data_IF_883207421357
#
_entry.id   IF_883207421357
#
_cell.length_a   1.000
_cell.length_b   1.000
_cell.length_c   1.000
_cell.angle_alpha   90.00
_cell.angle_beta   90.00
_cell.angle_gamma   90.00
#
_symmetry.space_group_name_H-M   'P 1'
#
loop_
_entity.id
_entity.type
_entity.pdbx_description
1 polymer ?
#
# COMPACT_ATOMS: atom_id res chain seq x y z
N UNK A 1 20.61 -3.69 9.25
CA UNK A 1 19.00 -3.42 9.34
C UNK A 1 18.23 -4.85 9.64
N UNK A 2 17.72 -4.47 10.73
CA UNK A 2 16.77 -6.13 10.67
C UNK A 2 15.69 -6.26 9.86
N UNK A 3 15.30 -6.89 8.91
CA UNK A 3 14.58 -7.36 7.97
C UNK A 3 13.13 -6.62 8.61
N UNK A 4 13.00 -7.66 9.85
CA UNK A 4 11.84 -7.77 10.38
C UNK A 4 11.33 -6.16 10.73
N UNK A 5 12.25 -5.22 11.31
CA UNK A 5 11.64 -3.80 11.23
C UNK A 5 11.17 -2.80 10.46
N UNK A 6 11.56 -3.28 9.29
CA UNK A 6 11.13 -2.59 7.84
C UNK A 6 9.68 -3.26 7.49
N UNK A 7 9.53 -4.40 7.92
CA UNK A 7 7.96 -4.89 7.71
C UNK A 7 6.98 -4.26 8.48
N UNK A 8 7.16 -4.30 9.79
CA UNK A 8 6.47 -3.72 10.48
C UNK A 8 6.37 -2.20 10.23
N UNK A 9 7.01 -1.59 10.02
CA UNK A 9 6.89 -0.32 9.18
C UNK A 9 6.21 -0.33 8.28
N UNK A 10 6.31 -0.78 7.91
CA UNK A 10 5.54 -0.91 6.59
C UNK A 10 3.75 -1.25 6.73
N UNK A 11 3.54 -2.29 7.71
CA UNK A 11 2.71 -2.54 8.20
C UNK A 11 1.85 -1.59 8.74
N UNK A 12 2.59 -0.77 9.59
CA UNK A 12 2.21 0.58 10.72
C UNK A 12 1.89 1.52 9.71
N UNK A 13 2.50 1.87 8.42
CA UNK A 13 2.28 2.41 7.54
C UNK A 13 0.51 2.24 6.24
N UNK A 14 0.87 1.13 6.38
CA UNK A 14 -0.39 0.72 5.87
C UNK A 14 -1.88 0.64 6.31
N UNK A 15 -1.85 0.37 8.01
CA UNK A 15 -3.04 0.69 8.75
C UNK A 15 -2.85 2.18 9.04
N UNK A 16 -1.98 3.25 9.05
CA UNK A 16 -2.39 4.37 9.41
C UNK A 16 -2.72 5.20 7.76
N UNK A 17 -2.20 4.63 6.97
CA UNK A 17 -3.20 5.02 5.39
C UNK A 17 -4.71 4.69 5.29
N UNK A 18 -5.14 3.21 5.39
CA UNK A 18 -6.25 3.07 5.58
C UNK A 18 -7.01 3.58 6.36
N UNK A 19 -6.81 3.98 7.64
CA UNK A 19 -7.61 5.18 8.51
C UNK A 19 -7.62 6.51 7.76
N UNK A 20 -6.64 6.97 7.46
CA UNK A 20 -6.53 8.00 6.27
C UNK A 20 -7.99 8.19 5.33
N UNK A 21 -7.90 6.75 4.67
CA UNK A 21 -8.95 6.61 3.26
C UNK A 21 -10.42 7.25 3.55
N UNK A 22 -10.63 6.36 4.74
CA UNK A 22 -12.17 6.07 5.73
C UNK A 22 -11.81 7.71 5.82
N UNK A 23 -11.49 8.56 6.35
CA UNK A 23 -11.22 10.20 6.76
C UNK A 23 -11.91 10.37 5.14
N UNK A 24 -11.02 10.22 4.28
CA UNK A 24 -10.62 10.86 2.70
C UNK A 24 -12.34 10.21 2.06
N UNK A 25 -12.78 9.38 2.69
CA UNK A 25 -14.46 9.06 1.53
C UNK A 25 -15.30 9.82 2.61
N UNK A 26 -15.17 9.83 3.93
CA UNK A 26 -16.13 10.78 4.47
C UNK A 26 -15.81 12.19 4.29
N UNK A 27 -14.79 12.76 3.61
CA UNK A 27 -14.53 14.16 3.61
C UNK A 27 -15.48 14.48 2.04
N UNK A 28 -15.17 13.62 1.49
CA UNK A 28 -16.49 13.50 -0.07
C UNK A 28 -17.72 13.02 0.12
N UNK A 29 -18.09 12.37 0.76
CA UNK A 29 -19.73 12.46 1.09
C UNK A 29 -20.11 13.52 1.47
N UNK A 30 -19.42 14.22 2.83
CA UNK A 30 -20.03 15.32 3.31
C UNK A 30 -19.59 16.67 2.25
N UNK A 31 -18.35 16.95 1.58
CA UNK A 31 -18.69 17.73 0.08
C UNK A 31 -19.56 17.78 -1.03
N UNK A 32 -20.17 16.39 -1.18
CA UNK A 32 -21.03 16.19 -2.11
C UNK A 32 -22.51 16.00 -1.56
N UNK A 33 -22.65 16.55 -0.19
CA UNK A 33 -24.17 16.50 0.20
C UNK A 33 -24.77 18.10 0.26
N UNK A 34 -23.93 19.04 0.37
CA UNK A 34 -24.18 20.32 -0.33
C UNK A 34 -24.02 20.66 -1.25
N UNK A 35 -23.59 19.87 -2.43
CA UNK A 35 -23.69 20.01 -3.98
C UNK A 35 -24.82 19.59 -4.14
N UNK A 36 -25.42 18.19 -3.43
CA UNK A 36 -26.49 17.28 -4.21
C UNK A 36 -27.92 18.33 -3.83
N UNK A 37 -28.67 18.60 -4.78
CA UNK A 37 -29.58 18.71 -4.71
C UNK A 37 -30.66 16.83 -4.55
N UNK A 38 -32.08 16.70 -4.75
CA UNK A 38 -32.81 15.11 -4.07
C UNK A 38 -31.94 14.50 -4.45
N UNK A 39 -31.52 14.71 -5.77
CA UNK A 39 -31.51 13.75 -6.87
C UNK A 39 -30.05 12.64 -6.47
N UNK A 40 -29.18 13.45 -6.14
CA UNK A 40 -27.65 12.86 -5.46
C UNK A 40 -27.58 12.35 -4.68
N UNK A 41 -28.43 12.66 -3.30
CA UNK A 41 -28.32 12.06 -2.32
C UNK A 41 -28.64 10.59 -2.19
N UNK A 42 -29.47 10.02 -3.41
CA UNK A 42 -29.38 8.56 -3.62
C UNK A 42 -27.90 8.16 -4.26
N UNK A 43 -27.08 8.87 -5.37
CA UNK A 43 -26.07 8.68 -5.21
C UNK A 43 -24.82 8.12 -4.20
N UNK A 44 -24.93 9.15 -3.15
CA UNK A 44 -24.24 9.35 -1.70
C UNK A 44 -24.81 7.90 -1.30
N UNK A 45 -26.11 7.58 -1.07
CA UNK A 45 -26.46 6.10 -0.51
C UNK A 45 -25.88 5.25 -1.34
N UNK A 46 -26.35 4.80 -2.30
CA UNK A 46 -25.58 3.93 -2.98
C UNK A 46 -24.18 3.79 -3.01
N UNK A 47 -23.06 5.25 -2.74
CA UNK A 47 -21.63 4.78 -3.26
C UNK A 47 -21.00 4.47 -1.85
N UNK A 48 -22.35 4.22 -0.50
CA UNK A 48 -21.59 3.67 0.64
C UNK A 48 -21.36 1.95 0.78
N UNK A 49 -22.26 1.39 -0.15
CA UNK A 49 -21.18 -0.01 -0.40
C UNK A 49 -20.16 -0.41 -1.00
N UNK A 50 -19.79 0.70 -1.84
CA UNK A 50 -18.84 0.36 -2.80
C UNK A 50 -17.52 1.16 -1.69
N UNK A 51 -17.30 2.27 -0.96
CA UNK A 51 -17.39 2.17 0.00
C UNK A 51 -16.41 1.06 1.00
N UNK A 52 -17.45 0.65 1.44
CA UNK A 52 -17.12 -0.60 2.44
C UNK A 52 -16.51 -1.53 1.63
N UNK A 53 -16.68 -1.87 0.43
CA UNK A 53 -15.74 -2.94 -0.23
C UNK A 53 -14.70 -2.43 -0.67
N UNK A 54 -14.18 -1.07 -1.00
CA UNK A 54 -13.12 -1.15 -1.21
C UNK A 54 -11.92 -0.61 -0.30
N UNK A 55 -12.65 -0.03 0.97
CA UNK A 55 -11.98 -0.33 2.13
C UNK A 55 -11.68 -1.56 2.72
N UNK A 56 -12.44 -2.77 2.97
CA UNK A 56 -12.29 -4.19 3.06
C UNK A 56 -11.60 -4.74 2.09
N UNK A 57 -11.34 -4.76 0.46
CA UNK A 57 -10.27 -4.91 -0.24
C UNK A 57 -9.37 -4.40 0.00
N UNK A 58 -8.82 -3.10 0.27
CA UNK A 58 -7.61 -2.32 1.12
C UNK A 58 -6.71 -3.48 1.98
N UNK A 59 -8.07 -3.36 2.91
CA UNK A 59 -7.73 -4.02 4.40
C UNK A 59 -7.20 -5.37 4.05
N UNK A 60 -8.02 -6.36 2.94
CA UNK A 60 -7.77 -7.84 2.73
C UNK A 60 -6.51 -8.23 1.43
N UNK A 61 -5.54 -6.91 1.30
CA UNK A 61 -4.15 -6.56 0.37
C UNK A 61 -5.11 -7.59 -0.74
N UNK A 62 -5.83 -6.64 -1.54
CA UNK A 62 -6.59 -7.45 -3.05
C UNK A 62 -5.56 -6.41 -3.87
N UNK A 63 -5.23 -7.25 -5.10
CA UNK A 63 -4.23 -6.42 -5.99
C UNK A 63 -5.10 -5.26 -6.45
N UNK A 64 -6.64 -5.34 -6.80
CA UNK A 64 -7.46 -4.29 -7.37
C UNK A 64 -7.78 -3.31 -6.85
N UNK A 65 -7.74 -3.63 -5.49
CA UNK A 65 -7.83 -2.09 -4.39
C UNK A 65 -7.05 -0.86 -4.41
N UNK A 66 -5.55 -1.37 -4.33
CA UNK A 66 -4.40 -0.58 -4.08
C UNK A 66 -4.62 0.74 -5.03
N UNK A 67 -4.92 0.54 -6.77
CA UNK A 67 -4.91 1.21 -7.62
C UNK A 67 -6.42 2.36 -7.88
N UNK A 68 -7.47 1.32 -7.49
CA UNK A 68 -8.80 2.45 -7.19
C UNK A 68 -8.63 3.08 -5.87
N UNK A 69 -7.72 2.99 -4.75
CA UNK A 69 -7.56 3.87 -3.96
C UNK A 69 -6.35 4.74 -3.94
N UNK A 70 -5.48 4.55 -4.74
CA UNK A 70 -4.78 5.43 -5.63
C UNK A 70 -6.03 6.99 -6.39
N UNK A 71 -7.00 6.53 -6.93
CA UNK A 71 -7.64 6.77 -8.06
C UNK A 71 -8.59 7.80 -6.86
N UNK A 72 -8.84 7.16 -5.92
CA UNK A 72 -10.13 7.82 -5.28
C UNK A 72 -8.87 9.18 -4.55
N UNK A 73 -7.81 8.71 -4.14
CA UNK A 73 -6.89 9.62 -3.35
C UNK A 73 -6.62 11.18 -4.44
N UNK A 74 -6.19 10.50 -5.48
CA UNK A 74 -5.72 11.35 -6.93
C UNK A 74 -7.20 12.40 -7.00
N UNK A 75 -8.41 11.69 -6.71
CA UNK A 75 -9.58 12.43 -7.23
C UNK A 75 -10.12 13.65 -6.00
N UNK A 76 -9.96 12.62 -4.86
CA UNK A 76 -9.77 14.16 -3.59
C UNK A 76 -9.17 15.18 -3.67
N UNK A 77 -7.76 14.97 -4.05
CA UNK A 77 -6.91 15.88 -4.22
C UNK A 77 -7.25 16.82 -5.59
N UNK A 78 -7.61 16.54 -6.63
CA UNK A 78 -8.42 17.43 -7.46
C UNK A 78 -9.61 18.20 -6.90
N UNK A 79 -10.19 17.61 -6.27
CA UNK A 79 -11.78 18.48 -6.00
C UNK A 79 -11.36 19.36 -5.05
N UNK A 80 -10.41 19.05 -3.98
CA UNK A 80 -9.73 19.82 -3.13
C UNK A 80 -9.31 21.14 -3.24
N UNK A 81 -8.49 21.01 -4.74
CA UNK A 81 -7.65 22.16 -5.50
C UNK A 81 -8.54 22.95 -6.55
N UNK A 82 -9.57 22.56 -7.23
CA UNK A 82 -10.76 22.98 -7.38
C UNK A 82 -11.62 24.28 -6.81
N UNK A 83 -11.76 23.50 -5.54
CA UNK A 83 -12.60 24.09 -5.06
C UNK A 83 -11.50 25.32 -3.71
N UNK A 84 -10.39 25.39 -3.61
CA UNK A 84 -9.07 25.91 -3.42
C UNK A 84 -9.22 27.37 -4.00
N UNK A 85 -9.22 27.05 -5.64
CA UNK A 85 -9.49 27.95 -6.66
C UNK A 85 -10.60 28.98 -6.87
N UNK A 86 -11.80 28.30 -6.48
CA UNK A 86 -13.12 28.69 -6.48
C UNK A 86 -13.21 29.77 -5.18
N UNK A 87 -12.24 29.40 -4.36
CA UNK A 87 -12.31 30.48 -2.69
C UNK A 87 -11.37 31.69 -3.36
N UNK A 88 -10.04 31.50 -3.69
CA UNK A 88 -9.03 32.19 -4.75
C UNK A 88 -9.70 33.37 -5.22
N UNK A 89 -11.07 32.86 -6.14
CA UNK A 89 -11.71 33.86 -7.10
C UNK A 89 -12.57 34.75 -6.79
N UNK A 90 -13.01 34.26 -5.41
CA UNK A 90 -14.15 35.11 -4.72
C UNK A 90 -13.86 36.29 -3.95
N UNK A 91 -11.69 36.00 -3.60
CA UNK A 91 -11.19 37.30 -2.84
C UNK A 91 -11.82 38.93 -2.77
N UNK A 92 -12.16 39.28 -3.77
CA UNK A 92 -13.04 40.61 -3.82
C UNK A 92 -14.38 40.87 -2.67
N UNK A 93 -14.94 39.82 -2.87
CA UNK A 93 -16.66 39.49 -2.06
C UNK A 93 -16.28 40.17 -0.46
N UNK A 94 -17.55 39.98 0.16
CA UNK A 94 -17.98 40.07 1.52
C UNK A 94 -16.93 39.32 2.48
N UNK A 95 -16.79 38.51 1.87
CA UNK A 95 -15.97 36.98 2.88
C UNK A 95 -14.64 37.14 2.28
N UNK A 96 -14.26 38.25 1.85
CA UNK A 96 -12.49 38.08 1.99
C UNK A 96 -11.39 37.25 2.17
N UNK A 97 -11.56 37.57 3.88
CA UNK A 97 -10.62 37.01 5.16
C UNK A 97 -11.14 35.76 5.01
N UNK A 98 -12.56 35.37 4.65
CA UNK A 98 -12.61 33.85 5.32
C UNK A 98 -12.32 32.66 3.85
N UNK A 99 -12.53 33.25 2.57
CA UNK A 99 -12.25 32.76 1.81
C UNK A 99 -10.66 32.62 1.48
N UNK A 100 -9.82 33.52 2.25
CA UNK A 100 -8.49 33.58 2.69
C UNK A 100 -7.85 32.49 2.94
N UNK A 101 -8.60 32.54 4.60
CA UNK A 101 -8.43 31.26 5.38
C UNK A 101 -8.54 29.58 4.74
N UNK A 102 -9.92 29.74 3.87
CA UNK A 102 -10.31 28.52 3.76
C UNK A 102 -9.17 27.83 2.79
N UNK A 103 -9.06 28.81 1.64
CA UNK A 103 -8.41 28.33 0.44
C UNK A 103 -7.24 28.38 0.70
N UNK A 104 -6.32 28.45 1.75
CA UNK A 104 -4.87 28.65 2.46
C UNK A 104 -5.10 27.10 2.92
N UNK A 105 -6.32 26.76 4.02
CA UNK A 105 -6.44 25.57 4.34
C UNK A 105 -6.17 24.39 3.57
N UNK A 106 -7.30 24.60 2.27
CA UNK A 106 -7.01 23.37 1.35
C UNK A 106 -6.21 23.07 0.60
N UNK A 107 -5.36 24.14 0.65
CA UNK A 107 -4.01 24.27 -0.22
C UNK A 107 -2.93 22.95 0.65
N UNK A 108 -2.78 23.60 2.06
CA UNK A 108 -2.35 22.93 2.68
C UNK A 108 -2.66 21.17 2.80
N UNK A 109 -3.77 20.88 2.58
CA UNK A 109 -4.73 19.50 3.36
C UNK A 109 -4.25 19.06 1.65
N UNK A 110 -4.54 19.88 0.22
CA UNK A 110 -3.94 19.28 -0.93
C UNK A 110 -2.59 18.56 -0.89
N UNK A 111 -1.89 19.71 0.13
CA UNK A 111 -0.03 19.35 -0.47
C UNK A 111 0.13 17.99 0.54
N UNK A 112 -0.73 17.94 1.83
CA UNK A 112 -0.53 17.08 2.93
C UNK A 112 -0.60 15.67 1.81
N UNK A 113 -1.57 16.10 1.32
CA UNK A 113 -2.19 14.88 0.37
C UNK A 113 -1.56 13.98 -0.27
N UNK A 114 -0.97 15.32 -1.50
CA UNK A 114 0.19 14.34 -2.42
C UNK A 114 1.23 13.86 -2.03
N UNK A 115 1.90 14.59 -0.75
CA UNK A 115 3.21 13.80 -0.03
C UNK A 115 2.69 12.81 0.36
N UNK A 116 1.42 12.16 1.15
CA UNK A 116 1.06 10.33 1.55
C UNK A 116 0.94 10.00 0.33
N UNK A 117 0.41 10.40 -0.49
CA UNK A 117 -0.08 9.57 -2.10
C UNK A 117 1.43 9.74 -2.45
N UNK A 118 2.62 9.93 -2.39
CA UNK A 118 3.92 9.65 -3.10
C UNK A 118 4.26 8.51 -2.18
N UNK A 119 4.33 8.20 -1.18
CA UNK A 119 4.73 7.18 0.01
C UNK A 119 3.62 6.39 -0.44
N UNK A 120 2.32 6.25 -0.95
CA UNK A 120 1.58 4.73 -1.54
C UNK A 120 2.17 4.25 -2.83
N UNK A 121 2.59 5.08 -3.78
CA UNK A 121 2.99 5.00 -4.89
C UNK A 121 4.47 4.41 -4.77
N UNK A 122 5.38 4.40 -3.78
CA UNK A 122 6.47 3.73 -3.78
C UNK A 122 6.62 2.50 -4.30
N UNK A 123 7.84 2.20 -5.15
CA UNK A 123 7.22 0.92 -5.71
C UNK A 123 7.38 -0.48 -4.37
N UNK A 124 8.27 0.17 -3.13
CA UNK A 124 8.77 -0.84 -1.65
C UNK A 124 7.35 -1.29 -1.19
N UNK A 125 6.22 -0.24 -0.95
CA UNK A 125 5.09 0.01 -0.57
C UNK A 125 4.09 -1.08 -1.48
N UNK A 126 4.25 -0.80 -2.81
CA UNK A 126 3.15 -1.68 -4.01
C UNK A 126 3.81 -3.26 -3.53
N UNK A 127 5.04 -3.42 -3.75
CA UNK A 127 5.89 -4.61 -3.70
C UNK A 127 4.92 -5.37 -1.95
N UNK A 128 5.81 -4.58 -1.03
CA UNK A 128 5.24 -5.01 -0.34
C UNK A 128 3.65 -5.58 -0.18
N UNK A 129 2.90 -4.78 -0.29
CA UNK A 129 1.10 -4.94 -0.41
C UNK A 129 0.86 -5.92 -1.36
N UNK A 130 1.85 -5.93 -2.30
CA UNK A 130 0.88 -7.04 -3.49
C UNK A 130 1.76 -8.52 -2.79
N UNK A 131 2.22 -8.57 -1.78
CA UNK A 131 2.85 -10.00 -1.09
C UNK A 131 4.06 -10.23 -1.56
N UNK A 132 4.60 -9.59 -2.69
CA UNK A 132 6.16 -9.39 -3.60
C UNK A 132 7.15 -9.15 -2.36
N UNK A 133 8.05 -9.75 -2.19
CA UNK A 133 9.15 -9.31 -1.29
C UNK A 133 9.94 -8.51 -1.87
N UNK A 134 10.09 -7.07 -1.08
CA UNK A 134 10.48 -5.88 -2.39
C UNK A 134 12.21 -6.34 -2.77
N UNK A 135 12.69 -7.55 -2.30
CA UNK A 135 13.75 -8.13 -2.84
C UNK A 135 13.58 -9.21 -4.46
N UNK A 136 12.42 -9.04 -5.38
CA UNK A 136 11.76 -9.87 -5.96
C UNK A 136 11.65 -9.35 -6.89
N UNK A 137 11.94 -7.70 -7.15
CA UNK A 137 11.78 -6.73 -8.22
C UNK A 137 12.81 -6.19 -9.24
N UNK A 138 13.88 -7.33 -9.06
CA UNK A 138 14.83 -7.73 -9.78
C UNK A 138 14.00 -8.65 -10.55
N UNK A 139 14.48 -8.91 -12.29
CA UNK A 139 13.88 -9.82 -13.26
C UNK A 139 14.91 -11.06 -12.95
N UNK A 140 14.53 -11.83 -12.20
CA UNK A 140 15.51 -12.98 -11.78
C UNK A 140 14.88 -14.36 -12.44
N UNK A 141 15.30 -14.65 -13.86
CA UNK A 141 14.97 -15.58 -14.56
C UNK A 141 15.27 -16.84 -13.78
N UNK A 142 13.83 -17.31 -12.64
CA UNK A 142 14.01 -18.70 -12.23
C UNK A 142 13.78 -19.71 -13.37
N UNK A 143 14.61 -20.85 -13.55
CA UNK A 143 14.17 -21.88 -13.94
C UNK A 143 13.19 -22.54 -13.43
N UNK A 144 12.92 -23.33 -14.40
CA UNK A 144 11.45 -23.97 -13.67
C UNK A 144 11.92 -25.04 -12.39
N UNK A 145 10.84 -25.11 -11.55
CA UNK A 145 11.33 -25.30 -9.97
C UNK A 145 12.33 -24.87 -9.02
N UNK A 146 12.56 -23.70 -9.64
CA UNK A 146 13.14 -22.54 -8.60
C UNK A 146 12.67 -21.72 -8.02
N UNK A 147 13.00 -21.36 -6.70
CA UNK A 147 12.40 -20.34 -6.05
C UNK A 147 13.12 -19.79 -5.11
N UNK A 148 12.69 -18.71 -5.00
CA UNK A 148 13.41 -17.11 -4.25
C UNK A 148 13.65 -17.99 -2.88
N UNK A 149 14.05 -18.09 -2.16
CA UNK A 149 14.50 -18.07 -1.03
C UNK A 149 15.45 -16.91 0.06
N UNK A 150 15.28 -16.43 1.16
CA UNK A 150 16.01 -16.10 1.99
C UNK A 150 16.75 -16.76 2.83
N UNK A 151 18.40 -16.32 2.61
CA UNK A 151 19.30 -17.49 3.95
C UNK A 151 18.88 -17.34 5.43
N UNK A 152 18.68 -18.12 5.89
CA UNK A 152 18.23 -17.66 7.38
C UNK A 152 19.53 -16.92 8.70
N UNK A 153 20.60 -16.92 7.74
CA UNK A 153 21.71 -16.73 8.62
C UNK A 153 21.94 -14.90 8.15
N UNK A 154 22.18 -14.68 6.83
CA UNK A 154 22.88 -13.57 6.30
C UNK A 154 21.95 -12.80 5.60
N UNK A 155 20.33 -13.37 5.25
CA UNK A 155 19.31 -12.43 4.74
C UNK A 155 19.20 -12.59 2.80
N UNK A 156 20.83 -13.03 2.55
CA UNK A 156 21.10 -12.77 1.11
C UNK A 156 19.93 -14.12 0.34
N UNK A 157 19.85 -13.16 -0.77
CA UNK A 157 18.36 -13.34 -1.74
C UNK A 157 19.07 -14.83 -2.15
N UNK A 158 18.66 -15.79 -2.39
CA UNK A 158 18.87 -16.83 -3.59
C UNK A 158 17.70 -17.47 -4.21
N UNK A 159 17.93 -17.78 -5.75
CA UNK A 159 16.96 -18.78 -5.99
C UNK A 159 17.61 -20.47 -5.70
N UNK A 160 16.43 -20.84 -5.40
CA UNK A 160 17.07 -22.45 -4.96
C UNK A 160 15.82 -23.61 -5.59
N UNK A 161 16.81 -24.67 -5.67
CA UNK A 161 15.46 -25.75 -5.88
C UNK A 161 15.26 -26.27 -4.82
N UNK A 162 14.14 -26.10 -4.01
CA UNK A 162 13.89 -27.08 -3.03
C UNK A 162 13.67 -28.36 -2.34
N UNK A 163 13.81 -28.61 -4.03
CA UNK A 163 13.55 -30.56 -3.78
C UNK A 163 14.51 -31.28 -4.45
N UNK A 164 15.79 -30.25 -4.45
CA UNK A 164 17.55 -30.58 -4.77
C UNK A 164 18.32 -30.59 -4.00
N UNK A 165 17.91 -29.47 -2.55
CA UNK A 165 18.76 -29.39 -1.49
C UNK A 165 19.12 -29.88 -0.67
N UNK A 166 20.40 -30.61 -0.90
CA UNK A 166 21.43 -31.21 0.01
C UNK A 166 21.51 -30.73 1.56
N UNK A 167 21.73 -31.37 2.25
CA UNK A 167 22.09 -31.21 3.53
C UNK A 167 23.63 -30.21 3.74
N UNK A 168 24.40 -30.78 3.03
CA UNK A 168 25.90 -29.92 2.64
C UNK A 168 25.82 -28.69 1.77
N UNK A 169 24.48 -28.23 1.56
CA UNK A 169 24.73 -26.84 0.86
C UNK A 169 24.89 -25.46 1.63
N UNK A 170 25.72 -24.90 1.28
CA UNK A 170 26.11 -23.90 2.37
C UNK A 170 25.71 -22.61 1.29
N UNK A 171 25.60 -21.27 2.05
CA UNK A 171 24.90 -20.24 1.18
C UNK A 171 26.65 -19.72 0.75
N UNK A 172 26.48 -19.05 -0.44
CA UNK A 172 27.48 -18.51 -0.85
C UNK A 172 28.24 -17.20 -0.93
N UNK A 173 27.26 -16.62 0.28
CA UNK A 173 27.56 -14.92 0.48
C UNK A 173 28.31 -15.32 2.07
N UNK A 174 27.63 -16.01 2.98
CA UNK A 174 28.14 -16.61 4.09
C UNK A 174 28.48 -17.47 4.82
N UNK A 175 28.53 -18.40 3.76
CA UNK A 175 29.03 -20.11 3.85
C UNK A 175 28.54 -20.77 5.17
N UNK A 176 27.52 -20.30 5.80
CA UNK A 176 26.56 -21.17 6.70
C UNK A 176 25.64 -21.62 5.59
N UNK A 177 25.32 -22.98 6.41
CA UNK A 177 24.51 -24.01 5.82
C UNK A 177 23.11 -23.69 5.39
N UNK A 178 22.27 -23.94 4.82
CA UNK A 178 21.08 -23.40 4.49
C UNK A 178 19.50 -24.72 4.91
N UNK A 179 20.58 -25.90 4.98
CA UNK A 179 19.48 -26.86 5.65
C UNK A 179 19.79 -26.66 7.12
N UNK A 180 18.77 -26.46 7.93
CA UNK A 180 18.88 -26.81 9.55
C UNK A 180 19.20 -28.35 9.83
N UNK A 181 19.84 -28.60 10.84
CA UNK A 181 19.83 -30.19 11.41
C UNK A 181 18.16 -30.59 11.81
N UNK A 182 17.84 -29.74 11.88
CA UNK A 182 16.11 -30.00 12.34
C UNK A 182 15.43 -30.33 11.27
N UNK A 183 15.34 -29.76 10.42
CA UNK A 183 14.99 -29.38 9.22
C UNK A 183 15.15 -31.72 8.45
N UNK A 184 16.24 -31.50 8.47
CA UNK A 184 17.00 -33.05 8.09
C UNK A 184 16.47 -34.29 8.53
N UNK A 185 16.42 -34.15 10.41
CA UNK A 185 15.66 -35.24 11.24
C UNK A 185 14.12 -35.45 10.81
N UNK A 186 13.58 -33.97 9.82
CA UNK A 186 11.89 -33.86 9.87
C UNK A 186 11.84 -34.77 8.62
N UNK A 187 12.30 -34.44 7.93
CA UNK A 187 12.33 -35.02 6.08
C UNK A 187 13.23 -35.62 5.63
N UNK A 188 14.37 -36.30 6.19
CA UNK A 188 15.03 -36.64 5.47
C UNK A 188 14.82 -38.34 6.25
N UNK A 189 13.50 -38.87 6.74
CA UNK A 189 13.03 -40.06 7.38
C UNK A 189 12.24 -40.54 6.17
N UNK A 190 11.78 -39.50 5.27
CA UNK A 190 10.38 -40.03 3.73
C UNK A 190 11.29 -39.91 2.76
N UNK A 191 12.36 -40.27 2.29
CA UNK A 191 13.16 -40.74 1.14
C UNK A 191 13.31 -42.43 1.02
N UNK A 192 13.66 -43.15 2.87
CA UNK A 192 13.26 -44.24 2.72
C UNK A 192 12.91 -45.33 2.54
N UNK A 193 11.61 -44.77 2.41
CA UNK A 193 10.59 -46.20 2.28
C UNK A 193 10.36 -46.12 0.72
#
# INVERSE_FOLDING_TARGET
>A
MDPNSAGNQLALAHRQSGMMLIFTLALIIVLLLPLAGSALVVFAILSIPFCVLLVRGYYQRESWALPIVLLVWMGAIGVCFVYMLVEFSMLGGDNSSWNLIQGGLLLFLCWSMLQRLRMLRHPMFRAWYDGLNPAIGHDISLQAEEVLAACPHCSSLLAVKPMELHFSEKCPMCGERLVSQKSVEQYGILEEE
#
